data_IF_020013462885
#
_entry.id   IF_020013462885
#
_cell.length_a   1.000
_cell.length_b   1.000
_cell.length_c   1.000
_cell.angle_alpha   90.00
_cell.angle_beta   90.00
_cell.angle_gamma   90.00
#
_symmetry.space_group_name_H-M   'P 1'
#
loop_
_entity.id
_entity.type
_entity.pdbx_description
1 polymer ?
#
# COMPACT_ATOMS: atom_id res chain seq x y z
N UNK A 1 56.13 9.32 -20.24
CA UNK A 1 55.72 8.35 -19.27
C UNK A 1 55.17 8.10 -17.78
N UNK A 2 56.11 9.64 -17.16
CA UNK A 2 55.29 9.81 -15.45
C UNK A 2 53.82 10.67 -15.51
N UNK A 3 53.90 11.31 -16.42
CA UNK A 3 52.80 11.99 -16.06
C UNK A 3 51.32 11.52 -16.53
N UNK A 4 51.77 10.49 -17.94
CA UNK A 4 50.58 9.59 -18.33
C UNK A 4 49.90 8.72 -17.46
N UNK A 5 50.45 8.06 -16.72
CA UNK A 5 50.20 7.69 -15.45
C UNK A 5 49.43 7.70 -14.40
N UNK A 6 50.21 9.05 -13.99
CA UNK A 6 48.92 9.62 -13.15
C UNK A 6 47.77 10.49 -13.45
N UNK A 7 47.64 10.77 -14.79
CA UNK A 7 45.88 11.04 -15.35
C UNK A 7 45.28 9.64 -14.94
N UNK A 8 45.98 8.22 -15.68
CA UNK A 8 45.44 6.99 -15.86
C UNK A 8 45.28 6.70 -14.03
N UNK A 9 45.66 6.67 -13.23
CA UNK A 9 45.09 6.44 -11.66
C UNK A 9 44.16 7.59 -11.14
N UNK A 10 44.03 8.41 -11.78
CA UNK A 10 42.86 9.56 -11.37
C UNK A 10 41.38 9.16 -12.32
N UNK A 11 41.97 9.04 -13.07
CA UNK A 11 40.51 8.38 -14.31
C UNK A 11 40.17 7.16 -13.71
N UNK A 12 41.00 6.20 -12.87
CA UNK A 12 40.18 4.89 -12.67
C UNK A 12 39.43 5.14 -11.15
N UNK A 13 40.65 5.99 -10.26
CA UNK A 13 39.92 6.61 -8.73
C UNK A 13 38.38 7.57 -8.98
N UNK A 14 38.24 8.15 -10.57
CA UNK A 14 37.22 8.83 -10.59
C UNK A 14 36.02 7.55 -10.99
N UNK A 15 36.36 7.04 -12.04
CA UNK A 15 35.50 5.77 -12.31
C UNK A 15 34.87 4.70 -10.71
N UNK A 16 35.74 4.31 -10.27
CA UNK A 16 35.59 3.76 -8.85
C UNK A 16 34.88 4.57 -7.78
N UNK A 17 34.61 5.76 -7.62
CA UNK A 17 34.20 6.82 -7.22
C UNK A 17 32.33 7.21 -7.49
N UNK A 18 32.50 6.84 -8.67
CA UNK A 18 31.07 6.73 -9.77
C UNK A 18 30.24 5.46 -9.20
N UNK A 19 31.18 4.81 -9.64
CA UNK A 19 30.82 3.30 -9.52
C UNK A 19 30.12 3.41 -7.93
N UNK A 20 29.86 3.93 -6.86
CA UNK A 20 29.60 4.30 -5.45
C UNK A 20 28.22 4.89 -5.49
N UNK A 21 27.78 5.48 -6.36
CA UNK A 21 26.60 5.80 -6.29
C UNK A 21 25.36 5.13 -6.34
N UNK A 22 25.39 4.27 -4.87
CA UNK A 22 24.28 3.62 -4.60
C UNK A 22 22.89 3.84 -4.99
N UNK A 23 22.33 3.73 -6.04
CA UNK A 23 20.75 4.33 -5.89
C UNK A 23 20.28 4.01 -4.89
N UNK A 24 19.58 5.07 -3.53
CA UNK A 24 18.81 4.71 -2.95
C UNK A 24 18.08 3.57 -3.01
N UNK A 25 17.52 2.73 -2.15
CA UNK A 25 16.35 2.06 -2.11
C UNK A 25 15.23 2.83 -1.91
N UNK A 26 14.05 2.66 -2.57
CA UNK A 26 13.00 3.20 -2.37
C UNK A 26 12.14 2.78 -0.63
N UNK A 27 12.33 1.48 -0.50
CA UNK A 27 11.91 1.23 0.84
C UNK A 27 13.09 0.42 2.04
N UNK A 28 13.06 1.34 3.09
CA UNK A 28 14.05 0.58 4.11
C UNK A 28 13.27 -0.61 5.30
N UNK A 29 13.67 -1.38 4.65
CA UNK A 29 12.72 -2.55 5.71
C UNK A 29 14.00 -2.96 6.75
N UNK A 30 12.65 -2.37 7.55
CA UNK A 30 14.01 -2.84 9.42
C UNK A 30 13.53 -4.30 9.58
N UNK A 31 15.13 -5.09 10.15
CA UNK A 31 14.27 -6.22 10.41
C UNK A 31 15.69 -6.78 11.52
N UNK A 32 14.84 -7.82 12.46
CA UNK A 32 16.09 -8.33 13.89
C UNK A 32 17.63 -8.54 13.25
N UNK A 33 17.58 -9.33 12.24
CA UNK A 33 18.18 -9.91 11.96
C UNK A 33 18.12 -10.18 10.42
N UNK A 34 19.05 -10.91 9.64
CA UNK A 34 18.81 -11.36 8.22
C UNK A 34 18.11 -12.77 8.46
N UNK A 35 17.80 -13.50 9.12
CA UNK A 35 17.00 -14.81 9.87
C UNK A 35 16.04 -14.16 9.96
N UNK A 36 15.20 -12.89 9.74
CA UNK A 36 13.95 -12.87 10.42
C UNK A 36 12.78 -11.90 9.06
N UNK A 37 14.01 -12.13 8.20
CA UNK A 37 13.84 -11.28 6.52
C UNK A 37 12.40 -12.43 6.07
N UNK A 38 11.14 -11.05 6.24
CA UNK A 38 9.91 -12.27 5.17
C UNK A 38 9.95 -11.86 3.69
N UNK A 39 10.28 -13.10 3.14
CA UNK A 39 10.18 -12.74 1.63
C UNK A 39 8.84 -12.21 1.15
N UNK A 40 7.47 -12.56 1.84
CA UNK A 40 5.88 -11.61 1.73
C UNK A 40 6.53 -10.05 0.99
N UNK A 41 6.68 -10.14 1.86
CA UNK A 41 7.15 -8.36 1.83
C UNK A 41 7.84 -8.00 0.86
N UNK A 42 9.11 -8.58 0.36
CA UNK A 42 9.91 -8.51 -0.74
C UNK A 42 9.45 -8.54 -1.82
N UNK A 43 8.80 -9.97 -2.12
CA UNK A 43 7.79 -10.06 -2.85
C UNK A 43 7.13 -8.97 -3.67
N UNK A 44 5.88 -8.42 -2.55
CA UNK A 44 4.79 -7.48 -2.87
C UNK A 44 6.34 -6.07 -3.17
N UNK A 45 6.94 -5.69 -2.58
CA UNK A 45 7.56 -4.60 -2.97
C UNK A 45 8.19 -5.07 -4.69
N UNK A 46 9.03 -6.23 -5.03
CA UNK A 46 9.20 -6.77 -6.20
C UNK A 46 8.32 -6.05 -7.48
N UNK A 47 7.12 -6.51 -7.13
CA UNK A 47 6.28 -6.83 -8.31
C UNK A 47 5.79 -5.25 -7.96
N UNK A 48 5.70 -4.22 -6.90
CA UNK A 48 5.47 -2.93 -7.25
C UNK A 48 6.43 -1.85 -7.89
N UNK A 49 8.04 -2.83 -8.39
CA UNK A 49 9.11 -2.22 -8.73
C UNK A 49 9.86 -1.40 -7.86
N UNK A 50 9.63 -1.39 -6.27
CA UNK A 50 10.26 -0.91 -5.43
C UNK A 50 11.89 -1.68 -4.88
N UNK A 51 12.72 -0.74 -4.89
CA UNK A 51 14.17 -0.76 -4.41
C UNK A 51 13.68 -1.28 -3.16
N UNK A 52 14.56 -2.37 -2.34
CA UNK A 52 14.45 -2.88 -1.24
C UNK A 52 15.72 -2.54 -0.11
N UNK A 53 15.84 -1.88 0.91
CA UNK A 53 17.20 -2.27 1.05
C UNK A 53 17.19 -2.58 2.89
N UNK A 54 17.73 -3.53 3.34
CA UNK A 54 17.45 -4.95 4.47
C UNK A 54 18.24 -3.87 5.29
N UNK A 55 17.71 -3.25 6.53
CA UNK A 55 17.93 -2.81 7.87
C UNK A 55 17.74 -3.36 8.96
N UNK A 56 19.18 -3.87 9.45
CA UNK A 56 19.11 -4.76 10.75
C UNK A 56 19.02 -3.80 11.46
N UNK A 57 18.58 -4.21 12.91
CA UNK A 57 18.38 -3.83 14.29
C UNK A 57 19.38 -2.82 14.52
N UNK A 58 20.78 -3.68 14.39
CA UNK A 58 22.23 -3.59 14.59
C UNK A 58 22.94 -1.58 14.08
N UNK A 59 21.96 -1.45 12.66
CA UNK A 59 22.23 -0.57 11.50
C UNK A 59 21.52 0.37 11.49
N UNK A 60 20.57 0.15 12.75
CA UNK A 60 19.56 1.69 13.01
C UNK A 60 19.90 2.47 13.36
N UNK A 61 21.03 2.79 13.99
CA UNK A 61 21.40 3.87 14.38
C UNK A 61 22.59 4.95 13.46
N UNK A 62 22.93 3.81 12.59
CA UNK A 62 23.85 4.49 11.62
C UNK A 62 23.30 4.67 10.12
N UNK A 63 21.98 4.54 10.08
CA UNK A 63 21.26 4.37 8.88
C UNK A 63 20.84 6.14 8.54
N UNK A 64 20.60 6.44 7.79
CA UNK A 64 20.20 7.91 7.20
C UNK A 64 18.94 7.54 6.41
N UNK A 65 17.39 7.78 7.38
CA UNK A 65 16.55 7.56 6.67
C UNK A 65 15.71 8.21 6.01
N UNK A 66 16.11 9.29 5.16
CA UNK A 66 15.60 10.49 4.64
C UNK A 66 16.04 9.82 3.45
N UNK A 67 16.70 9.02 3.15
CA UNK A 67 16.73 8.87 1.43
C UNK A 67 15.97 7.33 1.35
N UNK A 68 15.01 7.05 1.72
CA UNK A 68 13.75 6.19 1.43
C UNK A 68 12.41 6.86 1.41
N UNK A 69 11.34 6.38 0.41
CA UNK A 69 10.12 6.95 0.44
C UNK A 69 10.11 6.76 1.53
N UNK A 70 9.74 5.39 1.99
CA UNK A 70 9.05 5.24 3.24
C UNK A 70 9.68 4.21 4.54
N UNK A 71 9.32 3.27 5.64
CA UNK A 71 9.70 2.32 6.06
C UNK A 71 8.77 1.18 6.34
N UNK A 72 9.31 -0.25 5.70
CA UNK A 72 8.71 -1.23 7.16
C UNK A 72 9.54 -1.47 7.79
N UNK A 73 8.50 -2.02 9.48
CA UNK A 73 9.17 -2.26 10.24
C UNK A 73 8.60 -3.97 10.68
N UNK A 74 9.20 -4.53 10.53
CA UNK A 74 8.93 -6.00 10.51
C UNK A 74 8.81 -6.67 11.95
N UNK A 75 8.27 -7.87 12.01
CA UNK A 75 7.52 -8.22 13.21
C UNK A 75 8.40 -8.78 13.69
N UNK A 76 9.13 -7.76 14.96
CA UNK A 76 10.35 -8.01 15.52
C UNK A 76 10.43 -7.42 16.46
N UNK A 77 10.47 -7.85 17.50
CA UNK A 77 11.26 -6.94 18.80
C UNK A 77 12.59 -6.33 18.92
N UNK A 78 13.18 -5.14 18.28
CA UNK A 78 13.92 -3.90 17.60
C UNK A 78 14.86 -3.73 19.47
N UNK A 79 15.65 -3.41 19.35
CA UNK A 79 16.25 -2.39 20.14
C UNK A 79 16.80 -1.19 20.14
N UNK A 80 16.73 -1.07 18.89
CA UNK A 80 17.33 0.65 18.41
C UNK A 80 16.37 1.39 17.89
N UNK A 81 14.78 1.07 18.34
CA UNK A 81 13.38 1.72 17.78
C UNK A 81 13.80 2.86 17.51
N UNK A 82 13.85 3.70 18.93
CA UNK A 82 14.15 4.78 19.06
C UNK A 82 14.86 5.87 18.34
N UNK A 83 15.75 5.54 17.42
CA UNK A 83 16.30 5.46 16.76
C UNK A 83 15.71 6.06 14.77
N UNK A 84 14.67 5.49 14.84
CA UNK A 84 13.79 5.25 13.96
C UNK A 84 12.96 6.87 13.98
N UNK A 85 13.36 7.44 12.60
CA UNK A 85 12.39 8.70 12.94
C UNK A 85 10.68 8.51 12.19
N UNK A 86 9.90 9.26 13.74
CA UNK A 86 8.51 8.86 13.89
C UNK A 86 7.47 9.91 12.56
N UNK A 87 8.37 11.00 12.11
CA UNK A 87 8.04 11.74 10.81
C UNK A 87 7.72 10.86 9.77
N UNK A 88 8.86 9.88 9.33
CA UNK A 88 8.65 9.42 7.51
C UNK A 88 7.39 8.41 7.90
N UNK A 89 6.91 8.51 6.50
CA UNK A 89 5.92 7.26 6.13
C UNK A 89 6.50 6.18 6.39
N UNK A 90 5.45 5.28 6.92
CA UNK A 90 6.09 3.98 7.52
C UNK A 90 4.57 2.28 7.57
N UNK A 91 5.17 1.59 7.65
CA UNK A 91 4.02 0.29 7.74
C UNK A 91 4.73 -0.13 8.93
N UNK A 92 4.03 -0.52 9.83
CA UNK A 92 4.49 -1.24 10.71
C UNK A 92 3.71 -2.58 11.57
N UNK A 93 4.12 -3.45 11.18
CA UNK A 93 3.78 -4.98 11.05
C UNK A 93 3.98 -5.89 12.48
N UNK A 94 4.24 -4.91 13.58
CA UNK A 94 4.16 -5.62 14.95
C UNK A 94 3.34 -5.44 16.10
N UNK A 95 3.47 -5.76 16.94
CA UNK A 95 2.38 -5.30 18.19
C UNK A 95 3.27 -4.44 19.32
N UNK A 96 4.59 -4.19 19.01
CA UNK A 96 5.14 -3.84 20.00
C UNK A 96 5.61 -2.08 20.43
N UNK A 97 5.27 -1.47 18.97
CA UNK A 97 5.45 -0.21 18.66
C UNK A 97 4.60 1.11 18.59
N UNK A 98 3.20 0.54 19.05
CA UNK A 98 2.04 1.05 18.81
C UNK A 98 2.39 2.47 19.53
N UNK A 99 3.00 2.66 20.95
CA UNK A 99 2.74 3.98 21.38
C UNK A 99 3.62 4.59 20.81
N UNK A 100 4.44 4.14 20.43
CA UNK A 100 6.38 4.35 19.94
C UNK A 100 5.98 5.51 18.48
N UNK A 101 5.40 4.99 17.49
CA UNK A 101 4.57 5.63 16.62
C UNK A 101 3.29 5.98 16.44
N UNK A 102 2.80 6.15 17.70
CA UNK A 102 1.47 6.99 17.77
C UNK A 102 0.39 6.21 16.89
N UNK A 103 0.32 4.81 16.65
CA UNK A 103 -1.24 4.04 16.25
C UNK A 103 -1.97 3.85 17.67
N UNK A 104 -1.65 4.20 18.69
CA UNK A 104 -2.60 3.67 20.00
C UNK A 104 -1.79 5.13 21.17
N UNK A 105 -2.87 5.43 22.00
CA UNK A 105 -2.80 6.43 22.76
C UNK A 105 -2.73 6.19 24.32
N UNK A 106 -2.89 4.41 24.53
CA UNK A 106 -2.38 3.66 26.02
C UNK A 106 -2.57 2.19 25.62
N UNK A 107 -2.78 1.64 26.43
CA UNK A 107 -2.69 0.38 26.26
C UNK A 107 -1.26 -0.54 25.42
N UNK A 108 -1.71 -1.38 24.67
CA UNK A 108 -1.17 -2.50 23.73
C UNK A 108 -1.98 -3.05 22.82
N UNK A 109 -1.65 -2.90 21.68
CA UNK A 109 -1.75 -3.80 20.48
C UNK A 109 -2.35 -5.20 20.94
N UNK A 110 -3.01 -6.06 20.17
CA UNK A 110 -3.49 -7.63 20.78
C UNK A 110 -3.26 -8.40 19.43
N UNK A 111 -3.73 -9.65 19.91
CA UNK A 111 -3.41 -10.47 19.23
C UNK A 111 -4.73 -11.83 18.97
N UNK A 112 -4.99 -12.36 18.09
CA UNK A 112 -5.94 -13.42 18.37
C UNK A 112 -5.37 -14.32 17.46
N UNK A 113 -6.05 -15.78 17.33
CA UNK A 113 -5.62 -17.04 16.38
C UNK A 113 -6.69 -17.82 16.81
N UNK A 114 -7.41 -18.27 16.12
CA UNK A 114 -7.99 -19.58 16.00
C UNK A 114 -7.77 -21.19 15.31
N UNK A 115 -8.92 -21.97 15.48
CA UNK A 115 -8.74 -23.29 15.15
C UNK A 115 -9.40 -23.22 13.51
N UNK A 116 -10.00 -22.41 12.84
CA UNK A 116 -10.10 -21.89 11.48
C UNK A 116 -9.10 -21.09 11.19
N UNK A 117 -9.45 -21.13 9.83
CA UNK A 117 -8.48 -19.73 9.40
C UNK A 117 -9.18 -18.83 9.63
N UNK A 118 -8.19 -17.96 9.53
CA UNK A 118 -8.37 -16.25 10.03
C UNK A 118 -9.33 -15.71 9.20
N UNK A 119 -10.00 -14.56 8.87
CA UNK A 119 -10.56 -13.37 8.45
C UNK A 119 -10.69 -12.33 9.04
N UNK A 120 -10.77 -11.28 8.57
CA UNK A 120 -11.12 -9.79 8.70
C UNK A 120 -12.53 -9.50 7.88
N UNK A 121 -13.20 -8.84 8.38
CA UNK A 121 -13.73 -7.09 7.98
C UNK A 121 -13.70 -6.26 7.62
N UNK A 122 -13.56 -6.68 6.07
CA UNK A 122 -13.22 -5.34 4.94
C UNK A 122 -14.51 -4.70 4.28
N UNK A 123 -14.71 -3.69 4.27
CA UNK A 123 -16.16 -3.05 3.30
C UNK A 123 -17.14 -4.00 3.82
N UNK A 124 -16.96 -4.33 4.76
CA UNK A 124 -18.83 -5.25 5.70
C UNK A 124 -18.38 -6.27 5.01
N UNK A 125 -17.18 -7.28 4.03
CA UNK A 125 -17.41 -8.38 3.95
C UNK A 125 -15.98 -8.94 4.58
N UNK A 126 -17.21 -10.29 5.13
CA UNK A 126 -15.60 -11.30 5.57
C UNK A 126 -14.75 -11.79 4.56
N UNK A 127 -13.47 -11.68 4.77
CA UNK A 127 -12.41 -12.61 3.79
C UNK A 127 -11.50 -13.09 4.39
N UNK A 128 -11.22 -14.10 4.08
CA UNK A 128 -10.22 -14.99 3.78
C UNK A 128 -8.71 -14.41 4.07
N UNK A 129 -7.81 -14.32 5.06
CA UNK A 129 -6.46 -13.40 5.22
C UNK A 129 -5.12 -14.46 5.54
N UNK A 130 -5.33 -15.93 5.61
CA UNK A 130 -4.47 -16.93 5.81
C UNK A 130 -5.19 -18.06 4.84
N UNK A 131 -3.90 -19.04 4.41
CA UNK A 131 -4.42 -20.19 3.59
C UNK A 131 -4.65 -21.43 4.49
N UNK A 132 -3.81 -21.22 6.05
CA UNK A 132 -3.96 -21.72 6.73
C UNK A 132 -4.33 -21.54 8.50
N UNK A 133 -4.96 -22.44 8.87
CA UNK A 133 -5.58 -22.32 10.77
C UNK A 133 -3.91 -22.07 11.26
N UNK A 134 -3.21 -22.86 11.20
CA UNK A 134 -2.55 -23.25 11.77
C UNK A 134 -0.87 -23.27 11.22
N UNK A 135 0.70 -23.13 11.73
CA UNK A 135 1.91 -23.70 11.44
C UNK A 135 2.21 -24.51 10.62
N UNK A 136 1.46 -26.00 10.82
CA UNK A 136 1.05 -27.20 10.10
C UNK A 136 0.06 -28.08 11.05
N UNK A 137 -0.31 -29.09 10.42
CA UNK A 137 -1.05 -30.04 11.03
C UNK A 137 -1.28 -30.62 12.63
N UNK A 138 -2.00 -30.12 13.48
CA UNK A 138 -1.98 -29.90 14.86
C UNK A 138 -0.71 -29.42 15.25
N UNK A 139 -0.58 -28.32 14.63
CA UNK A 139 0.40 -27.00 15.37
C UNK A 139 -0.50 -25.84 15.97
N UNK A 140 1.00 -24.89 16.70
CA UNK A 140 0.31 -23.44 16.92
C UNK A 140 -0.66 -22.98 15.73
N UNK A 141 -1.98 -22.86 15.89
CA UNK A 141 -2.71 -21.68 15.27
C UNK A 141 -1.96 -20.33 15.14
N UNK A 142 -1.91 -20.13 13.71
CA UNK A 142 -1.59 -18.70 12.74
C UNK A 142 -2.29 -17.66 13.59
N UNK A 143 -1.31 -16.69 13.94
CA UNK A 143 -2.23 -15.18 14.39
C UNK A 143 -2.30 -14.09 13.71
N UNK A 144 -2.80 -13.32 13.86
CA UNK A 144 -2.85 -11.73 13.19
C UNK A 144 -2.83 -10.53 14.51
N UNK A 145 -2.32 -9.44 14.51
CA UNK A 145 -2.36 -8.37 15.49
C UNK A 145 -3.79 -7.55 15.14
N UNK A 146 -4.26 -6.82 16.15
CA UNK A 146 -4.84 -5.98 15.97
C UNK A 146 -4.83 -4.94 17.10
N UNK A 147 -5.41 -3.69 16.67
CA UNK A 147 -5.54 -2.25 17.46
C UNK A 147 -6.55 -2.47 18.30
N UNK A 148 -6.51 -2.41 19.32
CA UNK A 148 -7.76 -2.68 19.95
C UNK A 148 -8.78 -1.28 20.01
N UNK A 149 -10.27 -1.18 20.01
CA UNK A 149 -10.61 0.20 19.63
C UNK A 149 -10.40 1.09 20.95
N UNK A 150 -10.84 0.69 22.16
CA UNK A 150 -10.76 1.45 23.32
C UNK A 150 -9.20 2.34 23.37
N UNK A 151 -8.12 1.95 22.48
CA UNK A 151 -6.81 2.08 22.81
C UNK A 151 -6.21 2.96 20.98
N UNK A 152 -7.42 2.73 20.10
CA UNK A 152 -6.64 3.35 18.87
C UNK A 152 -6.86 5.08 18.86
N UNK A 153 -5.87 5.23 18.02
CA UNK A 153 -5.45 6.90 18.12
C UNK A 153 -6.54 7.38 17.20
N UNK A 154 -7.30 8.19 17.25
CA UNK A 154 -8.66 9.31 16.48
C UNK A 154 -8.04 9.55 15.30
N UNK A 155 -6.10 9.55 14.99
CA UNK A 155 -5.57 9.96 13.93
C UNK A 155 -5.62 8.58 13.04
N UNK A 156 -6.14 7.70 13.14
CA UNK A 156 -6.10 6.14 12.60
C UNK A 156 -7.86 6.04 11.65
N UNK A 157 -8.03 5.50 10.79
CA UNK A 157 -9.32 5.23 9.70
C UNK A 157 -8.51 3.41 10.05
N UNK A 158 -10.22 3.21 9.56
CA UNK A 158 -10.11 1.61 9.66
C UNK A 158 -10.33 1.37 8.04
N UNK A 159 -9.03 0.09 7.66
CA UNK A 159 -9.39 -0.70 6.58
C UNK A 159 -9.99 -2.13 6.87
N UNK A 160 -9.36 -2.87 7.47
CA UNK A 160 -9.88 -3.96 7.98
C UNK A 160 -9.87 -4.24 9.66
N UNK A 161 -10.56 -4.81 9.77
CA UNK A 161 -11.12 -5.52 11.26
C UNK A 161 -11.40 -6.50 11.51
N UNK A 162 -11.22 -6.94 12.80
CA UNK A 162 -11.49 -8.07 13.38
C UNK A 162 -12.51 -8.56 14.11
N UNK A 163 -13.41 -9.50 14.36
CA UNK A 163 -14.30 -9.62 15.13
C UNK A 163 -14.37 -10.87 16.77
N UNK A 164 -14.32 -10.30 17.95
CA UNK A 164 -14.11 -10.66 19.26
C UNK A 164 -15.26 -11.80 19.56
N UNK A 165 -15.32 -12.96 19.61
CA UNK A 165 -16.85 -13.33 19.89
C UNK A 165 -17.61 -13.17 19.28
N UNK A 166 -18.97 -13.76 18.55
CA UNK A 166 -19.80 -13.95 17.14
C UNK A 166 -20.06 -12.40 16.52
N UNK A 167 -19.60 -11.44 17.45
CA UNK A 167 -20.56 -10.36 17.09
C UNK A 167 -19.96 -9.04 17.58
N UNK A 168 -18.52 -9.04 18.41
CA UNK A 168 -17.72 -7.93 18.75
C UNK A 168 -16.92 -7.51 18.33
N UNK A 169 -16.68 -6.17 17.29
CA UNK A 169 -15.73 -5.43 16.64
C UNK A 169 -15.33 -5.80 17.82
N UNK A 170 -13.43 -6.54 17.56
CA UNK A 170 -12.73 -6.39 18.57
C UNK A 170 -11.45 -5.26 18.16
N UNK A 171 -11.71 -4.65 17.41
CA UNK A 171 -10.64 -3.38 16.34
C UNK A 171 -9.59 -3.99 15.28
N UNK A 172 -9.05 -2.91 14.76
CA UNK A 172 -8.25 -2.69 13.51
C UNK A 172 -7.25 -3.61 13.51
N UNK A 173 -7.37 -4.61 12.22
CA UNK A 173 -6.47 -5.77 11.88
C UNK A 173 -5.41 -4.22 10.86
N UNK A 174 -5.89 -3.45 10.38
CA UNK A 174 -5.09 -2.83 9.22
C UNK A 174 -6.31 -1.37 9.59
N UNK A 175 -5.28 -0.42 9.70
CA UNK A 175 -5.35 0.88 10.02
C UNK A 175 -4.51 1.68 9.39
N UNK A 176 -4.95 2.64 8.19
CA UNK A 176 -4.11 3.95 8.11
C UNK A 176 -4.43 5.34 8.41
N UNK A 177 -3.21 5.99 8.86
CA UNK A 177 -3.35 7.27 9.42
C UNK A 177 -4.23 8.57 8.45
N UNK A 178 -5.13 9.31 9.13
CA UNK A 178 -5.68 10.10 8.33
C UNK A 178 -5.05 11.09 7.36
N UNK A 179 -3.29 11.33 7.73
CA UNK A 179 -2.66 12.01 6.69
C UNK A 179 -1.65 11.52 5.90
N UNK A 180 -2.13 9.72 5.78
CA UNK A 180 -1.26 8.83 4.89
C UNK A 180 -0.19 8.41 4.99
N UNK A 181 0.67 9.01 6.26
CA UNK A 181 1.92 8.86 6.45
C UNK A 181 1.91 7.37 7.34
N UNK A 182 1.38 6.76 7.64
CA UNK A 182 1.31 5.29 8.79
C UNK A 182 0.32 4.81 8.12
N UNK A 183 1.01 3.36 7.80
CA UNK A 183 0.27 2.15 8.26
C UNK A 183 0.06 1.00 9.31
N UNK A 184 -0.90 0.72 9.83
CA UNK A 184 -0.59 -0.51 10.45
C UNK A 184 -1.34 -1.56 10.19
N UNK A 185 -0.27 -2.82 9.58
CA UNK A 185 -1.17 -4.22 9.48
C UNK A 185 -0.42 -5.25 10.08
N UNK A 186 -1.84 -5.90 10.50
CA UNK A 186 -1.43 -6.74 11.60
C UNK A 186 -1.40 -8.54 11.08
N UNK A 187 -1.50 -8.82 9.75
CA UNK A 187 -1.27 -9.74 9.29
C UNK A 187 -0.24 -9.93 8.76
N UNK A 188 0.45 -10.84 10.07
CA UNK A 188 2.12 -10.65 9.57
C UNK A 188 2.79 -11.78 9.20
N UNK A 189 2.11 -12.81 8.80
CA UNK A 189 2.64 -14.38 8.79
C UNK A 189 2.65 -14.52 7.20
N UNK A 190 3.12 -13.85 6.53
CA UNK A 190 3.49 -13.68 5.02
C UNK A 190 3.53 -14.79 4.09
N UNK A 191 3.76 -15.96 4.65
CA UNK A 191 4.15 -17.54 4.00
C UNK A 191 2.55 -18.15 3.61
N UNK A 192 1.72 -17.62 4.64
CA UNK A 192 0.41 -17.93 4.75
C UNK A 192 -0.74 -17.10 4.16
N UNK A 193 -0.13 -15.75 3.20
CA UNK A 193 -1.32 -15.27 2.85
C UNK A 193 -1.81 -15.37 2.08
N UNK A 194 -3.48 -15.11 1.78
CA UNK A 194 -3.99 -15.14 1.19
C UNK A 194 -3.89 -13.65 -0.24
N UNK A 195 -4.42 -13.95 -1.28
CA UNK A 195 -4.33 -12.81 -2.11
C UNK A 195 -4.92 -11.46 -1.30
N UNK A 196 -6.22 -11.90 -0.82
CA UNK A 196 -6.67 -10.56 0.39
C UNK A 196 -5.94 -10.09 1.04
N UNK A 197 -5.30 -10.51 1.73
CA UNK A 197 -3.87 -10.09 2.78
C UNK A 197 -3.28 -9.41 1.70
N UNK A 198 -2.44 -9.86 0.74
CA UNK A 198 -1.75 -9.36 0.16
C UNK A 198 -2.27 -8.01 -0.79
N UNK A 199 -3.46 -7.69 -0.96
CA UNK A 199 -4.34 -6.67 -1.66
C UNK A 199 -4.48 -5.45 -0.27
N UNK A 200 -4.68 -6.00 0.75
CA UNK A 200 -4.68 -5.17 1.91
C UNK A 200 -3.30 -4.55 2.37
N UNK A 201 -2.44 -5.30 1.55
CA UNK A 201 -0.93 -4.74 2.16
C UNK A 201 -0.17 -3.78 0.97
N UNK A 202 -1.10 -4.03 -0.21
CA UNK A 202 -0.51 -3.26 -1.31
C UNK A 202 -1.19 -1.73 -0.96
N UNK A 203 -2.50 -2.05 -0.16
CA UNK A 203 -3.05 -1.05 -0.01
C UNK A 203 -2.50 -0.04 0.75
N UNK A 204 -1.66 -0.24 1.87
CA UNK A 204 -0.73 0.24 3.20
C UNK A 204 0.09 1.14 2.21
N UNK A 205 1.01 0.28 1.23
CA UNK A 205 2.11 0.54 0.73
C UNK A 205 1.68 1.97 -0.28
N UNK A 206 0.56 2.23 -1.02
CA UNK A 206 0.28 3.17 -1.31
C UNK A 206 -0.04 3.67 -0.80
N UNK A 207 -1.13 4.16 -0.10
CA UNK A 207 -1.20 4.68 1.31
C UNK A 207 0.25 5.61 1.63
N UNK A 208 0.84 4.96 1.95
CA UNK A 208 2.61 5.72 2.25
C UNK A 208 2.90 6.10 1.22
N UNK A 209 3.10 5.74 0.50
CA UNK A 209 3.61 6.48 -1.07
C UNK A 209 2.74 7.51 -1.92
N UNK A 210 1.67 7.60 -1.54
CA UNK A 210 0.82 9.21 -1.97
C UNK A 210 1.05 9.92 -1.13
N UNK A 211 1.95 10.11 -0.11
CA UNK A 211 2.22 10.86 1.31
C UNK A 211 3.29 11.80 1.32
N UNK A 212 4.09 10.65 0.35
CA UNK A 212 5.82 11.04 0.21
C UNK A 212 5.79 12.00 -0.94
N UNK A 213 4.93 12.47 -1.24
CA UNK A 213 4.61 13.53 -2.64
C UNK A 213 3.97 14.76 -2.65
N UNK A 214 3.91 14.87 -1.07
CA UNK A 214 3.28 16.52 0.00
C UNK A 214 4.14 17.03 -0.08
N UNK A 215 5.23 16.78 0.00
CA UNK A 215 5.94 17.89 0.85
C UNK A 215 6.83 18.65 -0.02
N UNK A 216 6.14 19.92 -0.55
CA UNK A 216 6.38 20.97 -1.29
C UNK A 216 5.15 22.10 -1.24
N UNK A 217 4.76 22.98 -0.20
CA UNK A 217 4.23 24.26 -0.51
C UNK A 217 4.31 24.91 0.68
N UNK A 218 5.44 25.93 0.54
CA UNK A 218 5.90 26.70 1.35
C UNK A 218 5.04 27.91 1.37
N UNK A 219 4.57 28.68 1.57
CA UNK A 219 4.51 30.04 2.61
C UNK A 219 4.32 30.82 1.65
N UNK A 220 2.74 31.31 2.18
CA UNK A 220 2.91 32.82 2.52
C UNK A 220 1.99 33.32 3.57
N UNK A 221 3.20 33.96 4.96
CA UNK A 221 2.83 34.37 6.09
C UNK A 221 2.97 35.99 5.61
N UNK A 222 0.99 36.63 5.46
CA UNK A 222 0.86 37.98 5.76
C UNK A 222 0.04 38.28 6.81
N UNK A 223 1.00 38.48 7.70
CA UNK A 223 0.23 38.66 9.08
C UNK A 223 -0.27 40.37 9.20
N UNK A 224 -1.63 40.56 9.44
CA UNK A 224 -1.44 41.89 9.71
C UNK A 224 -2.34 41.86 11.06
N UNK A 225 -2.57 42.72 12.37
CA UNK A 225 -3.26 42.71 13.72
C UNK A 225 -4.27 43.59 13.38
N UNK A 226 -4.89 43.53 14.60
CA UNK A 226 -5.97 43.89 15.41
C UNK A 226 -7.63 43.59 15.39
N UNK A 227 -8.32 43.31 16.57
CA UNK A 227 -8.24 43.73 17.80
C UNK A 227 -9.40 43.96 18.69
N UNK A 228 -9.46 43.22 19.89
CA UNK A 228 -10.34 43.51 21.04
C UNK A 228 -11.56 43.38 20.25
N UNK A 229 -11.98 42.31 21.74
CA UNK A 229 -13.06 42.38 23.14
C UNK A 229 -14.51 42.66 22.66
N UNK A 230 -15.23 41.47 23.04
CA UNK A 230 -16.20 41.64 24.12
C UNK A 230 -16.78 40.42 24.84
N UNK A 231 -16.46 39.89 26.41
CA UNK A 231 -16.99 39.27 27.13
C UNK A 231 -18.63 40.01 27.37
N UNK A 232 -19.85 39.22 27.69
CA UNK A 232 -20.41 39.29 28.53
C UNK A 232 -21.54 38.50 28.47
N UNK A 233 -21.73 37.90 30.05
CA UNK A 233 -22.63 37.26 30.95
C UNK A 233 -23.78 37.02 30.26
N UNK A 234 -24.34 35.61 30.95
CA UNK A 234 -26.07 35.70 31.48
C UNK A 234 -26.04 34.23 31.83
N UNK A 235 -25.78 33.90 32.94
CA UNK A 235 -26.33 32.35 33.52
C UNK A 235 -27.85 32.65 33.90
N UNK A 236 -28.15 31.01 34.24
CA UNK A 236 -29.32 30.91 35.44
C UNK A 236 -29.78 29.75 34.78
N UNK A 237 -29.21 28.81 36.14
CA UNK A 237 -30.54 28.09 37.64
C UNK A 237 -31.24 27.25 36.56
N UNK A 238 -31.37 25.93 37.20
CA UNK A 238 -32.72 25.06 37.90
C UNK A 238 -32.34 23.84 37.90
N UNK A 239 -32.11 23.03 39.06
CA UNK A 239 -32.40 22.04 39.93
C UNK A 239 -33.78 21.29 39.04
N UNK A 240 -33.82 20.15 39.56
CA UNK A 240 -34.95 19.34 39.65
C UNK A 240 -34.87 17.34 39.65
N UNK A 241 -34.34 17.15 41.01
CA UNK A 241 -34.20 15.89 41.62
C UNK A 241 -35.21 15.35 41.46
N UNK A 242 -35.81 14.23 41.25
CA UNK A 242 -36.60 13.21 41.61
C UNK A 242 -37.04 11.68 41.70
N UNK A 243 -36.79 11.14 42.80
CA UNK A 243 -36.61 9.73 42.65
C UNK A 243 -37.61 8.26 42.48
N UNK A 244 -37.48 7.48 42.69
CA UNK A 244 -37.90 6.14 43.03
C UNK A 244 -39.46 5.72 42.11
N UNK A 245 -39.22 4.15 41.89
CA UNK A 245 -39.71 3.51 41.97
C UNK A 245 -40.34 2.41 41.01
N UNK A 246 -40.02 0.95 41.16
CA UNK A 246 -40.92 -0.29 40.74
C UNK A 246 -40.46 -1.31 40.23
N UNK A 247 -40.24 -2.13 41.19
CA UNK A 247 -39.99 -3.66 40.80
C UNK A 247 -41.40 -4.25 40.07
N UNK A 248 -41.64 -5.17 38.98
CA UNK A 248 -41.68 -6.45 39.34
C UNK A 248 -41.27 -7.18 38.46
N UNK A 249 -40.99 -8.45 38.87
CA UNK A 249 -40.45 -9.48 37.76
C UNK A 249 -41.91 -10.37 37.43
N UNK A 250 -41.60 -11.27 36.60
CA UNK A 250 -41.59 -12.63 35.96
C UNK A 250 -41.10 -13.61 35.67
N UNK A 251 -40.60 -15.09 36.33
CA UNK A 251 -40.27 -15.89 35.84
C UNK A 251 -41.61 -17.08 35.52
N UNK A 252 -41.24 -17.67 34.45
CA UNK A 252 -41.66 -18.85 34.53
C UNK A 252 -40.85 -19.95 33.33
N UNK A 253 -40.51 -21.08 33.91
CA UNK A 253 -39.99 -21.92 33.13
C UNK A 253 -40.80 -22.45 31.90
N UNK A 254 -40.19 -23.29 31.40
CA UNK A 254 -41.06 -24.59 30.72
C UNK A 254 -40.30 -25.41 29.63
N UNK A 255 -39.72 -26.40 29.75
CA UNK A 255 -38.84 -27.06 28.92
C UNK A 255 -39.37 -27.84 27.90
N UNK A 256 -38.24 -29.03 27.16
CA UNK A 256 -39.16 -30.45 26.37
C UNK A 256 -38.68 -29.97 25.21
N UNK A 257 -38.06 -30.96 24.49
CA UNK A 257 -38.56 -31.11 22.93
C UNK A 257 -39.32 -31.93 22.25
N UNK A 258 -39.36 -32.11 20.78
CA UNK A 258 -39.59 -33.35 19.80
C UNK A 258 -39.00 -33.50 19.21
N UNK A 259 -37.82 -34.21 18.08
CA UNK A 259 -37.82 -34.73 16.98
C UNK A 259 -38.90 -35.32 16.47
N UNK A 260 -39.22 -34.70 14.90
CA UNK A 260 -40.14 -35.70 13.77
C UNK A 260 -39.03 -35.27 12.81
N UNK A 261 -38.70 -36.34 12.39
CA UNK A 261 -38.50 -36.67 10.93
C UNK A 261 -38.80 -36.40 9.97
N UNK A 262 -38.19 -36.18 8.92
CA UNK A 262 -39.15 -36.24 7.42
C UNK A 262 -37.79 -35.80 6.26
N UNK A 263 -37.54 -36.72 5.74
CA UNK A 263 -36.57 -36.77 4.14
C UNK A 263 -37.85 -36.74 3.06
N UNK A 264 -37.75 -35.33 2.48
CA UNK A 264 -37.56 -35.23 0.99
C UNK A 264 -37.03 -34.81 0.05
N UNK A 265 -36.71 -35.51 -0.96
CA UNK A 265 -36.37 -34.77 -2.27
C UNK A 265 -35.71 -33.49 -2.31
N UNK A 266 -34.38 -33.22 -3.27
CA UNK A 266 -33.65 -32.33 -4.22
C UNK A 266 -35.30 -32.16 -5.07
N UNK A 267 -35.50 -30.47 -5.10
CA UNK A 267 -35.98 -29.74 -6.10
C UNK A 267 -34.86 -28.69 -6.72
N UNK A 268 -34.57 -29.30 -7.48
CA UNK A 268 -33.72 -27.96 -8.34
C UNK A 268 -34.25 -26.74 -8.54
N UNK A 269 -33.84 -26.12 -7.70
CA UNK A 269 -34.12 -24.59 -8.78
C UNK A 269 -33.60 -23.72 -9.39
N UNK A 270 -32.90 -24.42 -10.45
CA UNK A 270 -32.30 -23.40 -11.69
C UNK A 270 -33.48 -22.24 -11.75
N UNK A 271 -33.03 -20.96 -11.41
CA UNK A 271 -33.14 -19.76 -12.02
C UNK A 271 -33.15 -18.41 -11.43
N UNK A 272 -31.52 -18.24 -11.00
CA UNK A 272 -31.05 -16.53 -10.75
C UNK A 272 -29.94 -17.11 -12.11
N UNK A 273 -30.17 -16.79 -13.58
CA UNK A 273 -29.14 -16.29 -14.16
C UNK A 273 -29.10 -14.94 -14.26
N UNK A 274 -27.83 -14.57 -12.90
CA UNK A 274 -27.14 -13.50 -12.87
C UNK A 274 -25.89 -13.91 -14.11
N UNK A 275 -26.38 -13.60 -15.69
CA UNK A 275 -24.66 -13.52 -16.19
C UNK A 275 -23.80 -12.42 -15.97
N UNK A 276 -23.04 -12.83 -15.12
CA UNK A 276 -21.87 -12.17 -14.60
C UNK A 276 -21.63 -11.86 -15.84
N UNK A 277 -21.53 -11.57 -16.81
CA UNK A 277 -20.38 -11.31 -18.58
C UNK A 277 -19.35 -11.76 -18.30
N UNK A 278 -19.48 -12.83 -19.12
CA UNK A 278 -17.79 -13.32 -19.26
C UNK A 278 -16.88 -12.15 -20.10
N UNK A 279 -16.50 -11.12 -19.36
CA UNK A 279 -15.64 -10.27 -19.41
C UNK A 279 -13.79 -10.41 -19.73
N UNK A 280 -13.27 -10.45 -20.52
CA UNK A 280 -11.94 -10.19 -21.23
C UNK A 280 -11.56 -8.91 -21.08
N UNK A 281 -11.29 -8.30 -20.30
CA UNK A 281 -10.59 -6.71 -20.56
C UNK A 281 -9.45 -6.45 -19.34
N UNK A 282 -8.79 -5.82 -20.08
CA UNK A 282 -7.69 -4.86 -19.63
C UNK A 282 -7.17 -3.28 -19.89
N UNK A 283 -6.84 -2.63 -18.98
CA UNK A 283 -6.91 -1.73 -19.30
C UNK A 283 -5.69 -0.72 -18.68
N UNK A 284 -5.42 0.80 -19.64
CA UNK A 284 -3.96 1.12 -18.83
C UNK A 284 -4.96 2.53 -18.06
N UNK A 285 -4.44 2.60 -16.48
CA UNK A 285 -5.36 3.12 -15.82
C UNK A 285 -5.24 4.55 -16.13
N UNK A 286 -6.35 5.64 -16.12
CA UNK A 286 -6.40 6.96 -17.05
C UNK A 286 -5.92 7.61 -15.62
N UNK A 287 -5.87 7.17 -14.70
CA UNK A 287 -6.13 8.20 -13.26
C UNK A 287 -4.90 7.99 -12.10
N UNK A 288 -3.95 7.44 -12.85
CA UNK A 288 -2.68 7.26 -12.47
C UNK A 288 -1.87 8.46 -11.61
N UNK A 289 -1.64 8.40 -10.72
CA UNK A 289 -1.12 9.40 -10.08
C UNK A 289 -0.03 10.05 -10.77
N UNK A 290 0.43 11.43 -10.54
CA UNK A 290 1.29 11.97 -11.34
C UNK A 290 1.50 11.77 -12.71
N UNK A 291 0.50 11.57 -13.25
CA UNK A 291 0.34 11.16 -15.13
C UNK A 291 -0.39 12.29 -15.34
N UNK A 292 -0.26 11.85 -16.61
CA UNK A 292 -1.18 13.17 -17.88
C UNK A 292 -1.52 11.85 -19.01
N UNK A 293 -2.89 11.43 -18.87
CA UNK A 293 -3.46 10.38 -19.58
C UNK A 293 -3.06 8.90 -19.13
N UNK A 294 -2.46 8.49 -17.95
CA UNK A 294 -2.33 7.07 -17.67
C UNK A 294 -0.84 7.41 -17.79
N UNK A 295 -0.21 8.04 -18.18
CA UNK A 295 1.76 7.71 -18.12
C UNK A 295 2.05 9.10 -17.83
N UNK A 296 2.55 8.26 -16.53
CA UNK A 296 3.77 8.93 -15.68
C UNK A 296 4.96 8.61 -16.03
N UNK A 297 5.53 10.31 -16.21
CA UNK A 297 7.09 10.51 -16.56
C UNK A 297 8.03 11.12 -15.31
N UNK A 298 9.16 10.85 -14.81
CA UNK A 298 9.79 11.47 -14.03
C UNK A 298 11.32 11.68 -15.05
N UNK A 299 11.56 12.91 -14.15
CA UNK A 299 13.22 13.03 -14.10
C UNK A 299 13.69 12.97 -13.71
N UNK A 300 14.99 11.16 -14.21
CA UNK A 300 15.75 10.20 -13.02
C UNK A 300 17.13 11.69 -12.44
N UNK A 301 16.95 12.45 -13.06
CA UNK A 301 18.11 13.55 -12.14
C UNK A 301 17.45 14.32 -10.98
N UNK A 302 16.57 14.92 -11.59
CA UNK A 302 15.67 15.87 -10.70
C UNK A 302 14.11 15.24 -9.40
N UNK A 303 14.22 13.80 -9.86
CA UNK A 303 12.97 13.58 -9.43
C UNK A 303 11.75 14.12 -9.58
N UNK A 304 11.28 14.47 -10.56
CA UNK A 304 10.26 15.50 -10.35
C UNK A 304 9.44 15.06 -11.32
N UNK A 305 8.52 14.93 -11.37
CA UNK A 305 7.40 14.36 -12.64
C UNK A 305 6.58 15.37 -12.88
N UNK A 306 6.48 15.04 -14.39
CA UNK A 306 6.31 16.08 -15.51
C UNK A 306 4.95 15.87 -15.78
N UNK A 307 3.92 17.30 -15.49
CA UNK A 307 2.88 16.87 -15.32
C UNK A 307 2.26 17.84 -16.45
N UNK A 308 2.98 18.52 -17.27
CA UNK A 308 2.61 19.22 -18.23
C UNK A 308 1.67 18.05 -19.34
N UNK A 309 0.84 18.81 -20.22
CA UNK A 309 0.28 18.27 -21.54
C UNK A 309 1.44 17.61 -22.57
N UNK A 310 2.51 18.83 -23.12
CA UNK A 310 3.21 18.50 -23.71
C UNK A 310 4.69 18.75 -22.34
N UNK A 311 4.92 16.96 -22.17
CA UNK A 311 6.01 17.81 -21.37
C UNK A 311 7.85 17.55 -22.32
N UNK A 312 8.14 18.73 -21.56
CA UNK A 312 9.62 19.17 -22.15
C UNK A 312 10.27 18.10 -21.34
N UNK A 313 11.71 17.29 -22.31
CA UNK A 313 12.14 16.70 -21.93
C UNK A 313 13.88 16.86 -22.54
N UNK A 314 15.00 17.02 -21.81
CA UNK A 314 16.00 17.49 -22.12
C UNK A 314 17.07 16.36 -22.94
N UNK A 315 17.83 16.54 -23.90
CA UNK A 315 18.30 15.57 -24.38
C UNK A 315 19.38 15.21 -23.36
N UNK A 316 19.85 13.55 -23.98
CA UNK A 316 21.00 12.83 -23.11
C UNK A 316 20.08 12.68 -21.64
N UNK A 317 19.67 13.34 -21.24
CA UNK A 317 18.71 13.12 -19.70
C UNK A 317 18.07 11.85 -20.08
N UNK A 318 17.66 10.73 -18.47
CA UNK A 318 16.98 9.86 -18.53
C UNK A 318 15.69 10.02 -17.98
N UNK A 319 14.54 9.60 -18.36
CA UNK A 319 13.64 9.63 -17.84
C UNK A 319 12.46 8.53 -17.28
N UNK A 320 11.98 8.19 -16.66
CA UNK A 320 11.50 7.15 -16.36
C UNK A 320 10.19 7.04 -16.76
N UNK A 321 9.22 5.95 -17.50
CA UNK A 321 7.67 6.35 -17.82
C UNK A 321 6.96 5.20 -17.51
N UNK A 322 6.15 5.35 -16.71
CA UNK A 322 5.36 4.66 -15.59
C UNK A 322 3.59 4.75 -16.37
N UNK A 323 3.40 3.25 -16.18
CA UNK A 323 1.79 3.09 -16.70
C UNK A 323 1.02 1.56 -15.82
N UNK A 324 -0.15 1.87 -15.26
CA UNK A 324 -0.67 0.90 -14.63
C UNK A 324 -1.55 0.34 -15.43
N UNK A 325 -1.23 -0.85 -15.72
CA UNK A 325 -2.15 -1.83 -16.33
C UNK A 325 -3.48 -2.45 -15.33
N UNK A 326 -4.57 -2.52 -15.75
CA UNK A 326 -5.59 -3.10 -14.71
C UNK A 326 -5.80 -4.00 -15.06
N UNK A 327 -6.55 -5.51 -14.68
CA UNK A 327 -7.20 -6.45 -15.17
C UNK A 327 -8.49 -5.80 -14.70
N UNK A 328 -9.51 -5.53 -15.95
CA UNK A 328 -10.78 -5.15 -15.84
C UNK A 328 -11.83 -6.04 -15.69
N UNK A 329 -11.61 -7.52 -16.43
CA UNK A 329 -12.43 -8.27 -16.47
C UNK A 329 -12.14 -9.44 -15.64
N UNK A 330 -13.54 -10.14 -15.87
CA UNK A 330 -13.48 -11.43 -14.92
C UNK A 330 -12.39 -12.56 -15.08
N UNK A 331 -11.44 -12.74 -15.91
CA UNK A 331 -10.47 -13.85 -15.70
C UNK A 331 -9.19 -13.56 -15.64
N UNK A 332 -8.24 -14.45 -15.32
CA UNK A 332 -7.09 -14.33 -15.15
C UNK A 332 -6.35 -14.15 -16.97
N UNK A 333 -5.63 -12.39 -16.66
CA UNK A 333 -5.45 -12.46 -17.92
C UNK A 333 -3.55 -12.43 -18.51
N UNK A 334 -3.40 -12.40 -19.30
CA UNK A 334 -1.71 -12.78 -19.72
C UNK A 334 -1.39 -12.10 -20.85
N UNK A 335 -0.85 -10.50 -19.85
CA UNK A 335 -0.89 -9.37 -21.21
C UNK A 335 0.24 -8.87 -21.35
N UNK A 336 0.34 -8.41 -23.09
CA UNK A 336 1.78 -8.43 -23.43
C UNK A 336 1.44 -6.83 -23.53
N UNK A 337 3.12 -6.17 -23.28
CA UNK A 337 3.11 -4.51 -23.11
C UNK A 337 3.68 -4.42 -24.30
N UNK A 338 3.35 -3.10 -24.97
CA UNK A 338 4.05 -2.65 -25.86
C UNK A 338 4.55 -1.12 -25.43
N UNK A 339 5.67 -0.44 -25.80
CA UNK A 339 5.62 0.78 -25.79
C UNK A 339 6.63 1.04 -26.82
N UNK A 340 6.42 2.74 -27.30
CA UNK A 340 7.54 3.05 -28.30
C UNK A 340 7.38 4.56 -28.22
N UNK A 341 8.71 5.10 -28.74
CA UNK A 341 8.87 6.76 -29.03
C UNK A 341 9.77 6.81 -29.77
N UNK A 342 9.48 7.68 -31.00
CA UNK A 342 10.24 8.15 -32.12
C UNK A 342 10.70 6.31 -33.03
N UNK A 343 11.96 6.41 -32.83
CA UNK A 343 12.79 5.08 -32.98
C UNK A 343 13.09 3.58 -31.87
N UNK A 344 12.84 3.99 -30.81
CA UNK A 344 12.97 3.38 -30.02
C UNK A 344 11.82 2.58 -29.38
N UNK A 345 11.80 1.38 -29.01
CA UNK A 345 10.50 0.46 -28.43
C UNK A 345 11.14 -0.23 -27.53
N UNK A 346 10.25 -0.75 -26.95
CA UNK A 346 10.31 -1.60 -25.77
C UNK A 346 9.02 -2.80 -25.89
N UNK A 347 9.42 -3.67 -25.15
CA UNK A 347 8.26 -5.20 -24.83
C UNK A 347 8.14 -5.68 -23.68
N UNK A 348 7.21 -6.10 -22.82
CA UNK A 348 7.12 -6.47 -21.75
C UNK A 348 5.93 -7.22 -21.49
N UNK A 349 5.92 -8.26 -20.70
CA UNK A 349 4.73 -9.23 -20.56
C UNK A 349 4.18 -9.07 -18.84
N UNK A 350 3.04 -9.25 -18.37
CA UNK A 350 2.84 -9.60 -17.21
C UNK A 350 1.47 -10.90 -17.56
N UNK A 351 1.64 -11.84 -16.96
CA UNK A 351 1.12 -13.21 -17.21
C UNK A 351 0.59 -12.97 -15.25
N UNK A 352 -0.73 -14.53 -15.43
CA UNK A 352 -1.66 -14.17 -14.29
C UNK A 352 -2.25 -13.34 -13.87
N UNK A 353 -2.20 -11.81 -14.74
CA UNK A 353 -2.84 -10.89 -13.78
C UNK A 353 -4.57 -11.15 -13.71
N UNK A 354 -4.80 -11.52 -12.24
CA UNK A 354 -5.95 -11.41 -11.47
C UNK A 354 -6.87 -10.54 -12.21
N UNK A 355 -8.40 -10.91 -12.34
CA UNK A 355 -9.47 -9.85 -12.11
C UNK A 355 -9.07 -8.54 -10.66
N UNK A 356 -9.49 -7.17 -11.59
CA UNK A 356 -9.08 -6.52 -10.35
C UNK A 356 -7.72 -6.20 -10.09
N UNK A 357 -6.91 -7.18 -9.76
CA UNK A 357 -5.37 -7.19 -9.80
C UNK A 357 -4.82 -5.70 -10.72
N UNK A 358 -3.86 -5.22 -10.55
CA UNK A 358 -2.94 -4.49 -11.65
C UNK A 358 -1.59 -4.76 -11.69
N UNK A 359 -0.86 -3.85 -12.48
CA UNK A 359 0.59 -3.95 -12.90
C UNK A 359 1.53 -2.90 -13.12
N UNK A 360 2.57 -2.69 -13.03
CA UNK A 360 3.46 -1.61 -13.57
C UNK A 360 4.46 -2.44 -14.57
N UNK A 361 4.40 -3.77 -14.82
CA UNK A 361 4.70 -4.53 -15.66
C UNK A 361 5.00 -3.38 -17.02
N UNK A 362 6.03 -3.25 -17.55
CA UNK A 362 6.49 -2.82 -18.70
C UNK A 362 6.78 -1.04 -18.32
N UNK A 363 7.06 -0.41 -17.91
CA UNK A 363 7.61 -0.25 -17.01
C UNK A 363 9.31 0.68 -17.79
N UNK A 364 9.83 1.86 -18.00
CA UNK A 364 10.68 1.77 -18.32
C UNK A 364 11.72 3.08 -18.28
N UNK A 365 12.94 2.93 -17.95
CA UNK A 365 13.90 4.10 -17.87
C UNK A 365 14.58 4.79 -19.44
N UNK A 366 13.66 5.17 -20.18
CA UNK A 366 14.33 5.89 -21.28
C UNK A 366 15.41 6.79 -21.61
N UNK A 367 16.51 6.85 -22.02
CA UNK A 367 17.39 7.26 -22.23
C UNK A 367 17.09 8.89 -23.44
N UNK A 368 17.18 9.49 -23.48
CA UNK A 368 16.41 10.87 -24.74
C UNK A 368 17.80 10.80 -25.28
N UNK A 369 18.15 10.40 -26.33
CA UNK A 369 19.01 10.23 -26.93
C UNK A 369 18.53 11.06 -28.87
N UNK A 370 17.29 11.21 -28.60
CA UNK A 370 16.83 11.92 -29.38
C UNK A 370 17.11 13.21 -29.86
N UNK A 371 16.99 13.66 -30.98
CA UNK A 371 17.25 14.89 -31.93
C UNK A 371 16.38 15.95 -31.23
N UNK A 372 16.48 17.24 -31.30
CA UNK A 372 15.15 17.90 -30.50
C UNK A 372 14.01 17.90 -31.74
N UNK A 373 12.96 18.18 -31.16
CA UNK A 373 11.83 17.83 -31.70
C UNK A 373 10.36 17.65 -30.78
N UNK A 374 9.38 17.38 -31.42
CA UNK A 374 8.20 16.33 -30.96
C UNK A 374 8.14 14.98 -30.84
N UNK A 375 7.71 14.59 -29.87
CA UNK A 375 7.65 13.06 -30.41
C UNK A 375 6.34 12.42 -29.26
N UNK A 376 5.82 11.48 -29.97
CA UNK A 376 4.45 10.70 -29.53
C UNK A 376 4.70 9.50 -28.47
N UNK A 377 5.01 9.66 -27.19
CA UNK A 377 5.68 8.41 -26.74
C UNK A 377 3.80 7.66 -26.15
N UNK A 378 4.20 6.22 -27.08
CA UNK A 378 2.88 5.47 -26.99
C UNK A 378 3.16 4.23 -25.91
N UNK A 379 1.98 3.86 -25.16
CA UNK A 379 2.26 2.34 -24.64
C UNK A 379 0.83 1.67 -25.24
N UNK A 380 0.73 0.20 -25.24
CA UNK A 380 -0.20 -0.12 -25.76
C UNK A 380 -0.28 -1.67 -24.81
N UNK A 381 -1.56 -2.22 -24.67
CA UNK A 381 -1.50 -3.32 -24.09
C UNK A 381 -2.34 -4.40 -25.02
N UNK A 382 -2.10 -6.23 -25.07
CA UNK A 382 -2.60 -6.64 -25.74
C UNK A 382 -2.77 -8.13 -24.86
N UNK A 383 -3.92 -8.89 -24.99
CA UNK A 383 -4.22 -9.77 -24.47
C UNK A 383 -5.18 -10.91 -25.60
N UNK A 384 -5.22 -12.25 -25.38
CA UNK A 384 -5.74 -12.94 -26.29
C UNK A 384 -7.02 -12.65 -27.09
N UNK A 385 -8.43 -12.13 -26.08
CA UNK A 385 -9.44 -11.83 -26.54
C UNK A 385 -9.52 -10.35 -25.76
N UNK A 386 -10.23 -9.21 -26.30
CA UNK A 386 -10.30 -8.31 -25.06
C UNK A 386 -11.76 -7.56 -25.99
N UNK A 387 -12.54 -7.05 -24.56
CA UNK A 387 -13.77 -6.89 -25.17
C UNK A 387 -14.18 -4.79 -25.10
N UNK A 388 -12.89 -4.18 -24.60
CA UNK A 388 -12.49 -3.21 -25.00
C UNK A 388 -11.32 -2.65 -25.44
N UNK A 389 -10.40 -2.61 -26.49
CA UNK A 389 -9.34 -2.64 -26.87
C UNK A 389 -8.74 -1.45 -27.27
N UNK A 390 -10.12 -0.03 -27.00
CA UNK A 390 -9.48 0.82 -26.86
C UNK A 390 -9.37 1.77 -25.97
N UNK A 391 -9.23 1.02 -24.64
CA UNK A 391 -8.73 1.70 -23.24
C UNK A 391 -7.38 0.67 -23.14
N UNK A 392 -6.97 0.21 -24.04
CA UNK A 392 -5.68 -0.15 -23.71
C UNK A 392 -4.45 0.19 -24.39
N UNK A 393 -4.66 1.53 -25.25
CA UNK A 393 -3.60 2.61 -25.52
C UNK A 393 -3.51 3.79 -24.76
N UNK A 394 -2.64 4.19 -25.00
CA UNK A 394 -2.20 5.74 -23.76
C UNK A 394 -1.07 6.44 -24.69
N UNK A 395 -1.21 7.65 -24.84
CA UNK A 395 -0.52 8.42 -25.58
C UNK A 395 0.01 9.60 -25.06
N UNK A 396 1.12 10.16 -25.20
CA UNK A 396 1.57 11.60 -24.58
C UNK A 396 2.61 12.35 -25.33
N UNK A 397 2.84 13.28 -25.40
CA UNK A 397 3.68 14.05 -26.22
C UNK A 397 4.47 14.60 -25.90
N UNK A 398 5.70 14.54 -26.29
CA UNK A 398 7.01 14.89 -25.55
C UNK A 398 7.60 15.78 -26.45
N UNK A 399 8.36 16.95 -25.95
CA UNK A 399 8.95 17.92 -26.74
C UNK A 399 10.44 17.59 -25.98
N UNK A 400 11.33 17.16 -26.92
CA UNK A 400 13.02 17.17 -26.74
C UNK A 400 13.23 18.79 -26.95
N UNK A 401 14.11 18.96 -26.07
CA UNK A 401 14.86 20.21 -26.24
C UNK A 401 16.32 19.58 -25.89
N UNK A 402 17.12 20.23 -26.78
CA UNK A 402 18.56 19.87 -26.74
C UNK A 402 19.46 20.82 -26.40
#
# INVERSE_FOLDING_TARGET
MKKSWKILIVFITFIIIISQLLLAADVAYIVKNSNTIEQGYLKVFEELNLSVDIIEDKNIPVTNFSKYLFILIGDNRLRNVNNIPSTMSMIITNHFYGKEFGIINRGSLSRVAANGKLSVLSDNEEIEVYTNPSFGLGGVSIPYYYIPDIYKNNNFESVASTTIGSTHRGGDVVALSKNGKKCFYGITETHFWTQNAKALFIQCVNAVLSHSDSEDDSGDTGNETGGDGNETDGGDGGNGTGEDGGENGNETDGGGGNETGGGNETIGNETGNETGEELHDVLIDWNLTNSVHGIRIKDEASDKHLLNETSEVMCNQKYRVDFRTINNGSFVENVSIRGSIANFNWTSSKNGLQPGDFSFAGSKIINMTFAEGEYELSVSLTITHDDNPENNIRKRILKVVC
#
